data_IF_274300234528
#
_entry.id   IF_274300234528
#
_cell.length_a   1.000
_cell.length_b   1.000
_cell.length_c   1.000
_cell.angle_alpha   90.00
_cell.angle_beta   90.00
_cell.angle_gamma   90.00
#
_symmetry.space_group_name_H-M   'P 1'
#
loop_
_entity.id
_entity.type
_entity.pdbx_description
1 polymer ?
#
# COMPACT_ATOMS: atom_id res chain seq x y z
N UNK A 1 -22.61 27.27 8.33
CA UNK A 1 -21.93 25.93 7.39
C UNK A 1 -22.22 24.95 7.70
N UNK A 2 -22.78 24.25 6.66
CA UNK A 2 -23.68 22.63 7.04
C UNK A 2 -22.56 21.40 7.33
N UNK A 3 -23.00 20.85 8.24
CA UNK A 3 -21.41 20.29 8.73
C UNK A 3 -21.98 19.11 7.95
N UNK A 4 -20.78 17.93 7.17
CA UNK A 4 -21.24 16.77 6.93
C UNK A 4 -21.45 16.14 7.85
N UNK A 5 -22.99 14.83 7.37
CA UNK A 5 -23.56 13.74 8.59
C UNK A 5 -22.03 12.72 8.89
N UNK A 6 -22.33 12.82 9.61
CA UNK A 6 -21.32 11.36 10.33
C UNK A 6 -21.82 10.32 10.67
N UNK A 7 -21.36 9.45 9.78
CA UNK A 7 -21.76 7.94 10.26
C UNK A 7 -21.51 7.52 11.34
N UNK A 8 -22.82 7.10 11.77
CA UNK A 8 -22.39 6.33 13.26
C UNK A 8 -21.47 5.31 13.79
N UNK A 9 -20.97 5.08 14.53
CA UNK A 9 -20.24 4.10 14.75
C UNK A 9 -20.62 3.24 14.95
N UNK A 10 -20.65 2.25 14.73
CA UNK A 10 -21.63 0.92 15.37
C UNK A 10 -20.49 -0.70 15.70
N UNK A 11 -19.60 -0.19 15.26
CA UNK A 11 -18.77 -1.36 15.08
C UNK A 11 -17.11 -0.97 14.63
N UNK A 12 -16.36 -2.02 14.41
CA UNK A 12 -15.05 -1.76 14.21
C UNK A 12 -14.75 -1.57 12.93
N UNK A 13 -15.54 -2.10 11.82
CA UNK A 13 -15.45 -2.04 10.21
C UNK A 13 -15.74 0.00 9.95
N UNK A 14 -15.83 0.27 10.51
CA UNK A 14 -16.22 1.64 10.43
C UNK A 14 -15.34 2.59 11.11
N UNK A 15 -14.80 2.13 12.07
CA UNK A 15 -14.22 3.37 13.04
C UNK A 15 -12.99 4.30 12.62
N UNK A 16 -12.01 3.73 11.84
CA UNK A 16 -11.20 5.16 11.30
C UNK A 16 -11.87 5.82 10.53
N UNK A 17 -12.71 5.79 9.45
CA UNK A 17 -13.63 6.46 8.83
C UNK A 17 -14.48 7.56 9.74
N UNK A 18 -15.44 7.06 10.62
CA UNK A 18 -15.99 7.69 11.69
C UNK A 18 -15.07 8.28 12.34
N UNK A 19 -13.49 8.08 13.14
CA UNK A 19 -12.35 8.87 13.53
C UNK A 19 -12.25 9.99 13.14
N UNK A 20 -11.83 9.89 11.92
CA UNK A 20 -11.76 11.11 11.15
C UNK A 20 -13.10 12.24 10.78
N UNK A 21 -13.68 11.53 10.83
CA UNK A 21 -15.11 12.76 10.17
C UNK A 21 -15.39 13.63 11.54
N UNK A 22 -15.34 12.12 12.53
CA UNK A 22 -15.39 13.14 13.97
C UNK A 22 -14.37 13.85 14.02
N UNK A 23 -13.12 14.08 13.77
CA UNK A 23 -12.01 14.86 14.03
C UNK A 23 -11.76 16.28 13.47
N UNK A 24 -12.38 15.65 12.20
CA UNK A 24 -12.47 17.08 10.99
C UNK A 24 -13.69 17.93 11.52
N UNK A 25 -15.02 17.76 12.13
CA UNK A 25 -16.05 18.40 13.04
C UNK A 25 -15.48 18.95 13.81
N UNK A 26 -15.10 18.44 15.03
CA UNK A 26 -14.38 19.02 16.06
C UNK A 26 -13.27 19.78 15.85
N UNK A 27 -12.52 19.98 15.00
CA UNK A 27 -11.87 21.20 14.49
C UNK A 27 -12.33 21.96 13.73
N UNK A 28 -13.40 22.19 13.06
CA UNK A 28 -14.39 23.07 12.46
C UNK A 28 -14.42 23.91 13.51
N UNK A 29 -15.26 22.92 14.46
CA UNK A 29 -15.67 23.84 16.06
C UNK A 29 -14.43 24.32 16.90
N UNK A 30 -12.86 24.29 16.30
CA UNK A 30 -12.03 24.35 17.15
C UNK A 30 -12.17 24.09 19.00
N UNK A 31 -12.72 22.99 18.94
CA UNK A 31 -12.29 22.50 20.39
C UNK A 31 -12.06 20.83 20.19
N UNK A 32 -11.41 20.43 18.91
CA UNK A 32 -10.21 19.71 19.03
C UNK A 32 -9.37 19.36 20.24
N UNK A 33 -8.55 20.18 20.60
CA UNK A 33 -7.61 20.23 21.87
C UNK A 33 -7.75 19.80 22.87
N UNK A 34 -9.07 19.43 23.48
CA UNK A 34 -9.67 19.24 24.64
C UNK A 34 -9.44 17.64 24.53
N UNK A 35 -8.95 17.10 23.63
CA UNK A 35 -8.84 15.56 23.37
C UNK A 35 -7.53 15.04 23.91
N UNK A 36 -6.55 16.01 23.25
CA UNK A 36 -5.23 15.85 23.30
C UNK A 36 -4.19 16.67 24.65
N UNK A 37 -4.54 17.60 24.61
CA UNK A 37 -4.14 18.78 25.70
C UNK A 37 -4.63 18.52 27.25
N UNK A 38 -3.45 18.58 28.00
CA UNK A 38 -3.99 18.62 29.46
C UNK A 38 -4.77 19.81 29.79
N UNK A 39 -6.04 20.09 30.38
CA UNK A 39 -6.18 21.07 31.23
C UNK A 39 -5.23 22.43 31.83
N UNK A 40 -5.53 23.55 31.54
CA UNK A 40 -4.38 24.05 31.74
C UNK A 40 -4.75 24.37 33.59
N UNK A 41 -3.29 23.90 33.98
CA UNK A 41 -3.34 24.32 35.08
C UNK A 41 -3.69 25.65 35.53
N UNK A 42 -4.55 26.19 36.77
CA UNK A 42 -5.04 27.10 37.18
C UNK A 42 -3.67 27.84 38.42
N UNK A 43 -2.65 27.83 37.85
CA UNK A 43 -1.68 29.01 38.49
C UNK A 43 -2.31 30.74 38.67
N UNK A 44 -3.11 30.83 39.27
CA UNK A 44 -3.37 32.23 39.94
C UNK A 44 -4.81 32.61 38.72
N UNK A 45 -5.62 32.42 38.95
CA UNK A 45 -6.70 33.66 38.41
C UNK A 45 -7.37 33.75 37.06
N UNK A 46 -7.46 32.38 36.26
CA UNK A 46 -7.82 32.50 34.72
C UNK A 46 -9.47 31.43 35.20
N UNK A 47 -10.20 31.98 35.42
CA UNK A 47 -11.36 30.60 35.97
C UNK A 47 -12.18 31.31 34.89
N UNK A 48 -12.08 32.23 33.60
CA UNK A 48 -12.22 32.23 32.45
C UNK A 48 -11.61 31.27 31.21
N UNK A 49 -10.70 30.76 31.27
CA UNK A 49 -9.77 29.74 30.41
C UNK A 49 -10.77 28.70 31.11
N UNK A 50 -10.72 28.24 32.38
CA UNK A 50 -11.22 27.16 33.04
C UNK A 50 -12.35 26.91 33.01
N UNK A 51 -13.18 27.83 32.34
CA UNK A 51 -14.81 27.94 32.31
C UNK A 51 -14.88 27.41 30.59
N UNK A 52 -13.95 28.41 30.08
CA UNK A 52 -13.95 27.99 28.50
C UNK A 52 -13.01 26.65 28.11
N UNK A 53 -11.87 26.18 28.61
CA UNK A 53 -11.93 24.44 29.04
C UNK A 53 -13.30 23.69 29.16
N UNK A 54 -13.85 23.75 30.48
CA UNK A 54 -15.30 22.46 30.35
C UNK A 54 -15.95 23.25 29.58
N UNK A 55 -16.54 23.81 28.90
CA UNK A 55 -17.36 24.16 27.68
C UNK A 55 -17.07 23.79 26.69
N UNK A 56 -15.74 23.97 26.13
CA UNK A 56 -14.97 22.80 25.25
C UNK A 56 -15.12 21.90 24.97
N UNK A 57 -14.76 20.96 26.59
CA UNK A 57 -14.47 19.65 26.76
C UNK A 57 -16.33 18.83 26.26
N UNK A 58 -17.23 19.75 27.28
CA UNK A 58 -18.51 20.00 26.94
C UNK A 58 -18.93 19.13 25.69
N UNK A 59 -18.86 20.24 25.20
CA UNK A 59 -19.16 20.73 23.72
C UNK A 59 -18.67 19.11 22.71
N UNK A 60 -17.14 19.16 23.07
CA UNK A 60 -16.43 18.17 21.92
C UNK A 60 -16.80 16.33 22.72
N UNK A 61 -17.33 16.43 23.70
CA UNK A 61 -18.28 14.80 24.30
C UNK A 61 -19.34 14.91 23.62
N UNK A 62 -20.10 15.81 23.74
CA UNK A 62 -21.23 15.86 23.16
C UNK A 62 -20.94 15.47 21.86
N UNK A 63 -20.24 16.33 20.67
CA UNK A 63 -20.30 15.27 19.37
C UNK A 63 -19.61 14.11 19.66
N UNK A 64 -18.84 13.90 20.20
CA UNK A 64 -18.45 12.49 20.38
C UNK A 64 -19.88 11.24 20.60
N UNK A 65 -20.44 11.43 21.33
CA UNK A 65 -21.57 10.84 22.10
C UNK A 65 -22.74 10.54 21.09
N UNK A 66 -22.60 11.89 20.48
CA UNK A 66 -24.21 11.56 19.50
C UNK A 66 -23.58 11.29 17.81
N UNK A 67 -22.58 10.83 17.90
CA UNK A 67 -22.13 10.12 16.79
C UNK A 67 -21.99 8.77 16.84
N UNK A 68 -21.77 8.37 18.23
CA UNK A 68 -21.99 7.00 18.37
C UNK A 68 -23.40 6.37 18.58
N UNK A 69 -23.41 4.92 17.70
CA UNK A 69 -24.74 4.15 17.96
C UNK A 69 -25.58 4.19 19.55
N UNK A 70 -26.79 4.11 19.29
CA UNK A 70 -27.45 3.76 20.93
C UNK A 70 -26.98 2.35 21.57
N UNK A 71 -26.66 1.41 20.36
CA UNK A 71 -25.62 0.51 21.64
C UNK A 71 -24.55 0.57 22.07
N UNK A 72 -23.92 1.75 21.69
CA UNK A 72 -22.72 1.93 22.16
C UNK A 72 -22.40 3.22 23.22
N UNK A 73 -23.93 3.64 23.08
CA UNK A 73 -23.98 5.08 23.58
C UNK A 73 -23.54 4.36 25.32
N UNK A 74 -24.73 3.62 25.96
CA UNK A 74 -24.66 3.58 27.56
C UNK A 74 -22.94 3.36 27.79
N UNK A 75 -22.11 2.54 27.01
CA UNK A 75 -21.10 2.07 27.54
C UNK A 75 -20.10 3.24 27.72
N UNK A 76 -20.47 4.08 26.82
CA UNK A 76 -19.48 4.97 26.89
C UNK A 76 -19.99 6.51 27.45
N UNK A 77 -21.06 6.88 27.43
CA UNK A 77 -21.49 7.65 28.51
C UNK A 77 -21.15 8.46 30.13
N UNK A 78 -20.72 7.15 30.30
CA UNK A 78 -19.74 7.37 31.49
C UNK A 78 -19.05 8.28 32.07
N UNK A 79 -18.21 8.46 30.83
CA UNK A 79 -16.66 8.91 30.76
C UNK A 79 -17.45 10.58 30.87
N UNK A 80 -16.60 11.50 31.81
CA UNK A 80 -16.87 12.69 32.40
C UNK A 80 -15.73 13.51 31.14
N UNK A 81 -14.73 13.01 30.79
CA UNK A 81 -14.21 14.15 30.07
C UNK A 81 -14.05 13.38 28.69
N UNK A 82 -13.86 14.27 27.87
CA UNK A 82 -13.93 13.74 26.18
C UNK A 82 -12.82 13.13 25.76
N UNK A 83 -11.73 13.62 26.37
CA UNK A 83 -10.42 12.85 26.62
C UNK A 83 -10.55 11.73 26.75
N UNK A 84 -10.94 11.16 27.92
CA UNK A 84 -11.17 9.84 28.41
C UNK A 84 -12.11 8.87 27.76
N UNK A 85 -13.03 9.83 27.16
CA UNK A 85 -13.90 8.81 25.90
C UNK A 85 -13.68 8.77 25.05
N UNK A 86 -12.56 9.58 24.37
CA UNK A 86 -12.06 9.23 23.01
C UNK A 86 -10.72 8.56 22.99
N UNK A 87 -10.28 8.44 24.12
CA UNK A 87 -9.11 7.14 24.23
C UNK A 87 -9.63 6.23 24.73
N UNK A 88 -11.00 5.75 25.20
CA UNK A 88 -11.79 4.56 25.25
C UNK A 88 -11.90 3.70 24.18
N UNK A 89 -12.69 4.79 23.32
CA UNK A 89 -13.18 4.25 21.82
C UNK A 89 -11.89 3.77 21.06
N UNK A 90 -10.60 4.52 20.88
CA UNK A 90 -9.46 3.92 20.57
C UNK A 90 -8.52 2.68 21.42
N UNK A 91 -8.80 2.40 22.83
CA UNK A 91 -8.40 1.39 22.80
C UNK A 91 -8.95 0.43 22.53
N UNK A 92 -10.63 0.53 22.81
CA UNK A 92 -11.73 -0.49 21.99
C UNK A 92 -11.34 -0.78 20.10
N UNK A 93 -11.37 0.55 19.85
CA UNK A 93 -10.99 0.02 18.00
C UNK A 93 -9.80 0.38 16.93
N UNK A 94 -8.95 1.01 18.10
CA UNK A 94 -7.73 1.43 17.12
C UNK A 94 -6.65 0.26 17.76
N UNK A 95 -6.81 -1.09 17.23
CA UNK A 95 -6.37 -2.37 17.72
C UNK A 95 -5.57 -2.41 17.18
N UNK A 96 -5.59 -1.91 16.07
CA UNK A 96 -4.23 -2.50 14.50
C UNK A 96 -2.93 -2.40 15.09
N UNK A 97 -2.30 -3.59 15.34
CA UNK A 97 -0.62 -3.09 15.93
C UNK A 97 -0.02 -3.40 14.73
N UNK A 98 1.39 -2.80 14.65
CA UNK A 98 2.48 -2.63 13.57
C UNK A 98 2.87 -3.96 13.25
N UNK A 99 2.36 -5.62 14.29
CA UNK A 99 2.57 -6.81 13.98
C UNK A 99 1.20 -7.23 13.04
N UNK A 100 0.07 -6.77 13.37
CA UNK A 100 -1.11 -7.38 12.55
C UNK A 100 -1.44 -6.77 11.08
N UNK A 101 -0.39 -5.13 11.16
CA UNK A 101 -0.80 -4.67 9.64
C UNK A 101 0.64 -5.76 8.75
N UNK A 102 1.69 -5.71 9.25
CA UNK A 102 2.43 -6.58 9.08
C UNK A 102 2.33 -8.17 8.33
N UNK A 103 1.43 -8.45 9.13
CA UNK A 103 0.94 -9.72 8.36
C UNK A 103 0.14 -9.90 7.57
N UNK A 104 -0.92 -8.80 7.54
CA UNK A 104 -1.58 -8.66 6.18
C UNK A 104 -1.03 -8.02 5.10
N UNK A 105 -0.22 -7.36 5.36
CA UNK A 105 1.12 -7.15 4.18
C UNK A 105 1.74 -8.24 3.71
N UNK A 106 2.20 -9.62 4.36
CA UNK A 106 2.84 -10.43 4.19
C UNK A 106 1.45 -11.96 3.31
N UNK A 107 0.69 -11.68 4.21
CA UNK A 107 -0.60 -12.41 3.22
C UNK A 107 -1.25 -12.09 1.99
N UNK A 108 -0.60 -10.35 1.81
CA UNK A 108 -1.48 -9.62 0.79
C UNK A 108 -0.95 -10.42 -0.50
N UNK A 109 -2.56 -10.92 -1.36
CA UNK A 109 -2.06 -11.33 -2.78
C UNK A 109 -2.72 -10.66 -3.83
N UNK A 110 -2.44 -10.03 -5.04
CA UNK A 110 -3.16 -10.15 -6.02
C UNK A 110 -4.49 -10.73 -6.39
N UNK A 111 -5.13 -10.13 -6.58
CA UNK A 111 -6.70 -10.82 -7.30
C UNK A 111 -6.33 -10.72 -9.06
N UNK A 112 -6.05 -11.58 -9.32
CA UNK A 112 -5.69 -11.97 -11.19
C UNK A 112 -6.98 -12.11 -12.03
N UNK A 113 -8.18 -11.60 -11.10
CA UNK A 113 -9.76 -11.52 -11.72
C UNK A 113 -10.00 -10.10 -11.53
N UNK A 114 -9.24 -9.62 -10.91
CA UNK A 114 -9.58 -7.36 -10.85
C UNK A 114 -8.59 -6.86 -11.52
N UNK A 115 -8.12 -7.47 -12.74
CA UNK A 115 -7.01 -6.61 -13.29
C UNK A 115 -7.53 -5.60 -13.61
N UNK A 116 -8.50 -4.67 -13.81
CA UNK A 116 -8.69 -3.20 -14.20
C UNK A 116 -8.30 -2.53 -12.71
N UNK A 117 -7.83 -3.21 -11.37
CA UNK A 117 -7.79 -2.64 -10.15
C UNK A 117 -6.33 -2.67 -10.12
N UNK A 118 -5.67 -3.32 -10.75
CA UNK A 118 -4.06 -3.67 -10.49
C UNK A 118 -3.53 -2.22 -9.58
N UNK A 119 -3.97 -1.04 -10.40
CA UNK A 119 -3.17 0.25 -9.38
C UNK A 119 -3.97 -0.01 -8.08
N UNK A 120 -5.44 0.14 -8.23
CA UNK A 120 -5.78 0.27 -6.37
C UNK A 120 -5.34 -0.72 -5.36
N UNK A 121 -5.15 -2.15 -6.39
CA UNK A 121 -4.19 -3.46 -5.39
C UNK A 121 -2.65 -3.25 -5.31
N UNK A 122 -1.75 -2.34 -5.75
CA UNK A 122 -0.56 -1.69 -5.18
C UNK A 122 -0.76 -0.46 -4.21
N UNK A 123 -1.79 0.23 -4.54
CA UNK A 123 -2.32 1.37 -3.37
C UNK A 123 -2.01 0.59 -1.99
N UNK A 124 -3.35 -0.34 -2.15
CA UNK A 124 -3.58 -1.02 -0.90
C UNK A 124 -2.56 -2.06 -0.62
N UNK A 125 -0.97 -2.34 -1.16
CA UNK A 125 -0.48 -3.01 -0.24
C UNK A 125 0.72 -2.31 -0.13
N UNK A 126 0.86 -1.13 -0.61
CA UNK A 126 1.65 0.29 -0.26
C UNK A 126 1.05 0.49 1.09
N UNK A 127 -0.31 0.47 1.07
CA UNK A 127 -1.19 1.32 2.43
C UNK A 127 -0.52 0.33 3.40
N UNK A 128 -0.59 -1.14 3.41
CA UNK A 128 -0.31 -1.78 4.43
C UNK A 128 1.36 -1.36 5.07
N UNK A 129 1.78 -1.45 3.97
CA UNK A 129 3.24 -1.43 4.00
C UNK A 129 3.72 -0.28 5.33
N UNK A 130 3.02 0.72 4.67
CA UNK A 130 2.79 1.90 5.60
C UNK A 130 2.50 2.04 6.73
N UNK A 131 1.22 1.61 7.21
CA UNK A 131 0.34 1.12 8.39
C UNK A 131 1.74 0.09 9.32
N UNK A 132 2.27 -0.86 8.54
CA UNK A 132 3.30 -1.53 8.83
C UNK A 132 4.78 -1.03 9.43
N UNK A 133 4.78 0.37 9.14
CA UNK A 133 6.18 1.24 9.17
C UNK A 133 7.39 0.43 8.54
N UNK A 134 7.29 -0.39 7.22
CA UNK A 134 8.17 -0.74 6.41
C UNK A 134 8.73 0.11 5.54
N UNK A 135 10.39 0.04 5.39
CA UNK A 135 11.01 0.78 4.12
C UNK A 135 10.09 0.75 3.57
N UNK A 136 10.50 1.52 2.06
CA UNK A 136 9.85 1.65 0.55
C UNK A 136 10.57 0.99 0.30
N UNK A 137 11.89 0.70 -0.38
CA UNK A 137 12.40 -0.34 -1.13
C UNK A 137 11.89 -1.57 -0.32
N UNK A 138 11.99 -1.68 1.07
CA UNK A 138 11.40 -3.28 1.24
C UNK A 138 9.95 -3.37 1.18
N UNK A 139 9.36 -2.47 1.14
CA UNK A 139 7.74 -3.02 0.23
C UNK A 139 8.02 -2.82 -1.30
N UNK A 140 8.86 -2.22 -2.13
CA UNK A 140 8.90 -2.37 -3.51
C UNK A 140 9.32 -3.96 -3.59
N UNK A 141 10.66 -4.27 -2.82
CA UNK A 141 11.24 -5.57 -3.57
C UNK A 141 9.92 -7.09 -2.77
N UNK A 142 9.17 -6.84 -1.75
CA UNK A 142 8.59 -7.81 -1.39
C UNK A 142 7.11 -7.80 -2.74
N UNK A 143 6.57 -6.72 -3.11
CA UNK A 143 5.75 -6.30 -4.42
C UNK A 143 6.43 -7.08 -5.09
N UNK A 144 7.55 -6.93 -5.55
CA UNK A 144 8.05 -7.36 -7.05
C UNK A 144 8.06 -8.92 -7.02
N UNK A 145 7.82 -9.39 -5.59
CA UNK A 145 7.51 -11.30 -6.08
C UNK A 145 6.41 -11.25 -6.25
N UNK A 146 4.96 -11.10 -6.01
CA UNK A 146 4.08 -10.49 -6.19
C UNK A 146 3.03 -9.82 -7.37
N UNK A 147 3.61 -9.38 -7.87
CA UNK A 147 3.51 -8.39 -9.17
C UNK A 147 3.28 -9.24 -9.94
N UNK A 148 2.34 -9.31 -11.39
CA UNK A 148 1.90 -9.69 -12.26
C UNK A 148 3.19 -9.61 -13.00
N UNK A 149 3.92 -10.77 -13.98
CA UNK A 149 4.80 -10.93 -14.45
C UNK A 149 5.21 -9.30 -15.59
N UNK A 150 4.53 -9.31 -16.37
CA UNK A 150 5.13 -8.40 -17.31
C UNK A 150 5.09 -6.90 -16.59
N UNK A 151 4.66 -6.69 -15.27
CA UNK A 151 5.34 -5.99 -14.38
C UNK A 151 6.51 -6.07 -13.65
N UNK A 152 6.28 -6.91 -12.67
CA UNK A 152 7.41 -7.62 -12.06
C UNK A 152 8.75 -7.39 -13.11
N UNK A 153 8.86 -8.10 -14.18
CA UNK A 153 9.84 -8.04 -15.38
C UNK A 153 10.65 -6.85 -15.54
N UNK A 154 9.55 -5.70 -15.83
CA UNK A 154 9.45 -4.32 -15.92
C UNK A 154 10.55 -3.63 -15.00
N UNK A 155 10.07 -3.73 -14.13
CA UNK A 155 10.92 -3.39 -12.85
C UNK A 155 12.06 -3.80 -12.12
N UNK A 156 12.15 -5.16 -12.55
CA UNK A 156 14.11 -5.58 -12.39
C UNK A 156 14.55 -5.15 -13.56
N UNK A 157 14.36 -4.88 -14.76
CA UNK A 157 14.92 -4.22 -15.91
C UNK A 157 15.22 -3.03 -15.40
N UNK A 158 14.33 -1.86 -14.71
CA UNK A 158 14.48 -0.98 -14.55
C UNK A 158 15.34 -0.85 -13.16
N UNK A 159 15.20 -1.65 -12.48
CA UNK A 159 15.95 -1.85 -10.84
C UNK A 159 17.55 -1.90 -11.28
N UNK A 160 17.47 -2.65 -12.27
CA UNK A 160 19.52 -2.94 -12.75
C UNK A 160 20.20 -1.54 -13.09
N UNK A 161 19.30 -0.76 -13.53
CA UNK A 161 20.42 1.17 -14.40
C UNK A 161 19.89 1.74 -13.24
N UNK A 162 19.00 1.70 -11.90
CA UNK A 162 19.14 2.55 -11.18
C UNK A 162 19.74 2.14 -9.38
N UNK A 163 20.02 0.51 -9.45
CA UNK A 163 20.67 0.10 -8.59
C UNK A 163 19.92 0.28 -6.83
N UNK A 164 18.41 0.25 -7.10
CA UNK A 164 17.33 0.38 -5.98
C UNK A 164 16.29 0.28 -6.19
N UNK A 165 15.76 -0.58 -5.90
CA UNK A 165 14.03 -0.75 -6.19
C UNK A 165 13.21 -0.25 -5.10
N UNK A 166 12.57 1.01 -5.54
CA UNK A 166 11.51 1.16 -4.80
C UNK A 166 10.53 1.54 -5.21
N UNK A 167 9.42 2.30 -4.56
CA UNK A 167 7.60 1.93 -5.02
C UNK A 167 7.55 3.02 -6.06
N UNK A 168 8.59 4.02 -6.29
CA UNK A 168 8.39 5.20 -7.13
C UNK A 168 8.54 4.29 -8.78
N UNK A 169 9.33 3.13 -9.13
CA UNK A 169 9.67 2.56 -10.35
C UNK A 169 8.81 1.51 -10.33
N UNK A 170 7.85 0.84 -9.29
CA UNK A 170 7.09 -0.25 -9.37
C UNK A 170 5.54 0.65 -9.84
N UNK A 171 5.36 1.95 -9.48
CA UNK A 171 4.28 2.93 -10.02
C UNK A 171 4.37 2.98 -11.44
N UNK A 172 5.63 3.74 -11.51
CA UNK A 172 6.19 3.77 -13.18
C UNK A 172 5.84 3.09 -13.94
N UNK A 173 6.70 1.64 -13.75
CA UNK A 173 5.93 0.62 -14.70
C UNK A 173 4.53 0.34 -14.76
N UNK A 174 3.93 0.08 -13.31
CA UNK A 174 2.16 -0.47 -13.35
C UNK A 174 2.19 0.32 -14.24
N UNK A 175 1.70 2.04 -14.41
CA UNK A 175 1.01 3.28 -14.96
C UNK A 175 1.64 2.84 -16.93
N UNK A 176 2.76 2.70 -16.72
CA UNK A 176 2.83 1.94 -18.36
C UNK A 176 2.41 0.92 -19.13
N UNK A 177 2.14 0.01 -18.21
CA UNK A 177 1.62 -1.20 -18.55
C UNK A 177 0.04 -0.68 -18.41
N UNK A 178 -0.41 -0.73 -17.88
CA UNK A 178 -2.11 -0.47 -17.50
C UNK A 178 -2.19 0.97 -19.27
N UNK A 179 -1.15 1.85 -19.38
CA UNK A 179 -1.78 2.64 -20.04
C UNK A 179 -1.52 2.30 -21.78
N UNK A 180 -0.90 0.76 -21.80
CA UNK A 180 -0.29 -0.20 -22.94
C UNK A 180 -1.83 -0.44 -23.24
N UNK A 181 -2.98 -0.59 -22.99
CA UNK A 181 -3.98 -1.36 -23.02
C UNK A 181 -4.12 -3.01 -22.96
N UNK A 182 -3.39 -3.22 -22.64
CA UNK A 182 -3.05 -5.09 -21.64
C UNK A 182 -4.30 -4.99 -21.12
N UNK A 183 -4.55 -6.03 -21.61
CA UNK A 183 -5.89 -6.80 -20.80
C UNK A 183 -5.36 -7.22 -19.61
N UNK A 184 -6.35 -7.07 -18.27
CA UNK A 184 -5.93 -7.65 -17.32
C UNK A 184 -5.90 -9.25 -17.43
N UNK A 185 -6.40 -9.81 -17.82
CA UNK A 185 -5.99 -11.97 -17.92
C UNK A 185 -4.96 -11.77 -18.67
N UNK A 186 -4.29 -10.79 -19.54
CA UNK A 186 -2.79 -11.10 -19.78
C UNK A 186 -1.48 -10.39 -19.26
N UNK A 187 -1.63 -9.34 -18.14
CA UNK A 187 -0.83 -9.43 -17.42
C UNK A 187 -0.29 -10.73 -15.94
N UNK A 188 -1.23 -11.59 -16.10
CA UNK A 188 -0.82 -13.00 -15.40
C UNK A 188 -0.54 -14.01 -15.76
N UNK A 189 -0.99 -13.80 -17.57
CA UNK A 189 -0.59 -15.38 -18.30
C UNK A 189 1.03 -15.87 -18.54
N UNK A 190 1.44 -16.82 -18.21
CA UNK A 190 2.80 -17.00 -18.73
C UNK A 190 2.75 -17.12 -20.01
N UNK A 191 3.82 -17.08 -20.61
CA UNK A 191 3.97 -17.26 -22.01
C UNK A 191 4.63 -18.53 -22.27
N UNK A 192 4.33 -19.52 -21.72
CA UNK A 192 4.16 -21.11 -21.23
C UNK A 192 3.37 -21.70 -21.16
N UNK A 193 3.16 -22.28 -22.15
CA UNK A 193 1.77 -23.38 -22.91
C UNK A 193 0.80 -23.05 -23.60
N UNK A 194 0.96 -22.79 -24.44
CA UNK A 194 0.53 -22.20 -25.71
C UNK A 194 1.24 -23.09 -26.75
N UNK A 195 1.42 -24.15 -26.86
CA UNK A 195 1.67 -25.58 -28.02
C UNK A 195 0.64 -25.27 -29.13
N UNK A 196 -0.78 -24.98 -28.68
CA UNK A 196 -1.67 -25.06 -29.73
C UNK A 196 -2.62 -23.47 -30.07
N UNK A 197 -1.49 -22.64 -30.68
CA UNK A 197 -2.33 -22.12 -31.75
C UNK A 197 -0.74 -21.16 -32.66
N UNK A 198 -0.82 -21.89 -33.34
CA UNK A 198 0.01 -21.36 -35.01
C UNK A 198 -1.40 -20.71 -35.42
N UNK A 199 -1.35 -19.17 -35.36
CA UNK A 199 -2.01 -18.50 -36.47
C UNK A 199 -0.97 -17.55 -36.71
N UNK A 200 -0.09 -17.92 -38.06
CA UNK A 200 0.78 -16.82 -38.73
C UNK A 200 0.48 -15.63 -39.08
N UNK A 201 0.01 -14.39 -37.96
CA UNK A 201 0.35 -13.38 -38.54
C UNK A 201 1.57 -12.18 -38.50
N UNK A 202 2.43 -12.34 -39.67
CA UNK A 202 3.27 -11.34 -39.32
C UNK A 202 3.07 -9.84 -39.33
N UNK A 203 4.42 -9.64 -38.14
CA UNK A 203 5.13 -8.54 -38.18
C UNK A 203 6.16 -8.28 -38.08
N UNK A 204 7.00 -8.49 -39.08
CA UNK A 204 8.34 -7.77 -39.22
C UNK A 204 8.77 -6.58 -38.88
N UNK A 205 9.64 -6.49 -38.08
CA UNK A 205 9.97 -4.85 -37.61
C UNK A 205 11.84 -5.27 -38.16
N UNK A 206 11.76 -4.39 -38.98
CA UNK A 206 12.77 -3.86 -39.90
C UNK A 206 14.30 -3.78 -39.49
N UNK A 207 15.24 -4.56 -39.13
CA UNK A 207 16.64 -4.21 -38.47
C UNK A 207 17.98 -3.50 -38.89
N UNK A 208 18.64 -2.98 -39.08
CA UNK A 208 19.17 -2.01 -39.76
C UNK A 208 20.47 -3.30 -40.40
N UNK A 209 20.45 -3.36 -41.98
CA UNK A 209 21.45 -4.19 -42.19
C UNK A 209 22.73 -3.95 -42.28
N UNK A 210 23.41 -4.90 -41.41
CA UNK A 210 24.87 -5.00 -41.39
C UNK A 210 25.69 -5.23 -42.97
N UNK A 211 26.65 -4.56 -43.69
CA UNK A 211 27.15 -4.89 -44.84
C UNK A 211 28.05 -6.15 -45.32
N UNK A 212 26.99 -7.12 -46.19
CA UNK A 212 28.09 -7.95 -47.20
C UNK A 212 29.39 -8.27 -47.39
N UNK A 213 30.32 -8.92 -45.94
CA UNK A 213 31.40 -9.43 -46.48
C UNK A 213 31.57 -10.83 -47.44
N UNK A 214 32.31 -10.84 -48.64
CA UNK A 214 32.18 -11.80 -49.46
C UNK A 214 33.36 -12.80 -49.22
N UNK A 215 32.62 -14.23 -49.56
CA UNK A 215 33.39 -15.41 -49.82
C UNK A 215 34.79 -15.63 -49.60
N UNK A 216 35.36 -15.82 -48.59
CA UNK A 216 37.51 -16.07 -48.32
C UNK A 216 37.61 -17.59 -48.23
N UNK A 217 37.78 -18.57 -48.86
CA UNK A 217 38.13 -20.01 -48.26
C UNK A 217 39.29 -19.90 -48.26
N UNK A 218 39.55 -20.78 -47.16
CA UNK A 218 40.93 -20.87 -46.74
C UNK A 218 41.10 -22.43 -45.68
N UNK A 219 41.68 -23.06 -45.65
CA UNK A 219 41.49 -24.65 -45.07
C UNK A 219 42.70 -23.89 -44.33
N UNK A 220 43.29 -24.69 -43.26
CA UNK A 220 44.52 -25.32 -42.50
C UNK A 220 44.16 -25.52 -41.28
N UNK A 221 43.98 -26.85 -40.75
CA UNK A 221 44.79 -27.64 -39.38
C UNK A 221 44.30 -27.21 -38.35
N UNK A 222 44.07 -28.81 -37.37
CA UNK A 222 44.23 -28.56 -35.92
C UNK A 222 45.34 -29.05 -35.23
N UNK A 223 45.30 -28.26 -34.30
CA UNK A 223 46.39 -29.06 -33.64
C UNK A 223 45.35 -29.79 -32.20
N UNK A 224 45.92 -31.27 -31.67
CA UNK A 224 45.50 -32.07 -30.43
C UNK A 224 45.07 -31.57 -29.41
N UNK A 225 43.96 -32.01 -28.59
CA UNK A 225 44.07 -31.87 -27.29
C UNK A 225 43.96 -33.35 -26.21
N UNK A 226 44.98 -33.62 -26.10
CA UNK A 226 45.19 -34.51 -24.58
C UNK A 226 44.43 -35.04 -24.10
N UNK A 227 43.52 -35.46 -23.57
CA UNK A 227 42.77 -36.34 -22.36
C UNK A 227 43.25 -36.68 -21.78
N UNK A 228 43.22 -36.24 -20.19
CA UNK A 228 44.33 -37.01 -18.87
C UNK A 228 43.00 -37.02 -18.32
N UNK A 229 42.74 -38.49 -17.81
CA UNK A 229 41.83 -39.05 -16.79
C UNK A 229 42.52 -38.42 -15.68
N UNK A 230 41.26 -38.69 -14.59
CA UNK A 230 41.64 -38.56 -13.31
C UNK A 230 41.22 -39.88 -12.55
N UNK A 231 41.34 -40.57 -12.54
CA UNK A 231 41.10 -42.32 -11.77
C UNK A 231 40.83 -41.62 -10.29
N UNK A 232 39.67 -42.17 -9.66
CA UNK A 232 39.56 -42.47 -8.02
C UNK A 232 40.39 -43.73 -7.66
N UNK A 233 41.12 -43.77 -6.42
CA UNK A 233 41.11 -45.08 -5.83
C UNK A 233 40.58 -44.63 -4.46
N UNK A 234 40.09 -45.73 -4.03
CA UNK A 234 39.43 -46.22 -2.59
C UNK A 234 40.78 -46.29 -1.71
#
# INVERSE_FOLDING_TARGET
MALVPIKQLDGPGGYLRWKESVLLRLHTLGVARVLFEDRPAGDGGDAAAAKKWARDDAVCRGHVLASLSDRLLPDYARFAAAADLWRALARTYDVETRSAWRDRFHSFEFDEGAGDALLEQIAHAEALGAAARLPDDYVADELCGKLPEIVGHGVLAGSQTENETAMNLVWDVARRVVASGIEPERLWKTAAMSDDDYQDDGFYIDGPKRPEQNTGRRNRAEPELVARSCRRKV
#
